data_IF_753821132289
#
_entry.id   IF_753821132289
#
_cell.length_a   1.000
_cell.length_b   1.000
_cell.length_c   1.000
_cell.angle_alpha   90.00
_cell.angle_beta   90.00
_cell.angle_gamma   90.00
#
_symmetry.space_group_name_H-M   'P 1'
#
loop_
_entity.id
_entity.type
_entity.pdbx_description
1 polymer ?
#
# COMPACT_ATOMS: atom_id res chain seq x y z
N UNK A 1 -22.10 7.69 -17.78
CA UNK A 1 -20.65 7.81 -17.32
C UNK A 1 -19.42 7.30 -18.63
N UNK A 2 -18.87 8.44 -19.64
CA UNK A 2 -18.01 8.15 -20.35
C UNK A 2 -16.39 7.59 -20.16
N UNK A 3 -15.96 6.42 -21.07
CA UNK A 3 -15.08 6.08 -20.73
C UNK A 3 -13.82 6.73 -19.94
N UNK A 4 -13.78 7.75 -20.26
CA UNK A 4 -12.66 9.17 -19.98
C UNK A 4 -13.11 9.91 -18.20
N UNK A 5 -14.75 9.39 -17.84
CA UNK A 5 -14.38 9.46 -16.47
C UNK A 5 -14.05 8.08 -15.32
N UNK A 6 -14.11 6.93 -16.17
CA UNK A 6 -13.17 5.90 -15.34
C UNK A 6 -11.85 5.81 -15.43
N UNK A 7 -11.02 6.21 -16.29
CA UNK A 7 -9.66 6.74 -16.15
C UNK A 7 -9.19 7.43 -15.55
N UNK A 8 -10.18 8.43 -15.46
CA UNK A 8 -9.32 9.25 -14.43
C UNK A 8 -9.90 8.71 -12.74
N UNK A 9 -10.88 8.09 -12.62
CA UNK A 9 -11.07 7.62 -11.62
C UNK A 9 -10.03 6.75 -10.82
N UNK A 10 -9.58 5.75 -12.01
CA UNK A 10 -8.82 4.66 -11.77
C UNK A 10 -7.15 5.41 -11.34
N UNK A 11 -6.86 6.56 -11.98
CA UNK A 11 -5.89 7.13 -12.02
C UNK A 11 -5.78 7.62 -10.77
N UNK A 12 -6.82 8.45 -9.88
CA UNK A 12 -7.18 8.90 -8.50
C UNK A 12 -7.20 7.84 -7.88
N UNK A 13 -7.38 6.59 -8.20
CA UNK A 13 -7.44 5.32 -6.74
C UNK A 13 -5.62 4.69 -6.70
N UNK A 14 -5.31 4.59 -8.14
CA UNK A 14 -3.57 4.00 -7.68
C UNK A 14 -2.81 5.57 -7.19
N UNK A 15 -3.16 6.46 -7.64
CA UNK A 15 -2.77 7.45 -6.38
C UNK A 15 -3.10 7.64 -4.83
N UNK A 16 -3.97 7.69 -4.55
CA UNK A 16 -4.52 7.72 -3.54
C UNK A 16 -3.95 6.17 -2.92
N UNK A 17 -3.38 5.18 -3.53
CA UNK A 17 -2.94 3.64 -2.84
C UNK A 17 -1.78 4.13 -2.85
N UNK A 18 -0.76 4.41 -4.00
CA UNK A 18 0.54 4.50 -3.60
C UNK A 18 0.90 5.69 -2.36
N UNK A 19 0.27 6.58 -2.16
CA UNK A 19 0.20 7.67 -0.93
C UNK A 19 -0.30 6.55 -0.19
N UNK A 20 -1.27 6.45 0.40
CA UNK A 20 -1.24 5.29 1.62
C UNK A 20 -0.19 4.12 1.86
N UNK A 21 0.44 3.22 1.28
CA UNK A 21 1.45 2.87 1.02
C UNK A 21 2.95 3.56 1.11
N UNK A 22 3.03 4.89 0.75
CA UNK A 22 4.39 5.62 1.25
C UNK A 22 3.97 5.89 2.81
N UNK A 23 3.16 6.29 3.05
CA UNK A 23 2.57 6.82 4.45
C UNK A 23 3.08 5.39 5.59
N UNK A 24 2.32 4.33 4.98
CA UNK A 24 2.47 3.00 6.04
C UNK A 24 3.85 2.98 5.51
N UNK A 25 4.61 2.81 4.78
CA UNK A 25 6.36 2.37 4.81
C UNK A 25 6.99 3.13 5.59
N UNK A 26 6.53 4.65 5.72
CA UNK A 26 7.54 5.90 6.70
C UNK A 26 6.98 5.07 7.71
N UNK A 27 5.85 4.62 8.41
CA UNK A 27 5.23 4.70 10.18
C UNK A 27 6.32 3.24 10.46
N UNK A 28 6.25 2.10 9.61
CA UNK A 28 7.04 0.79 9.90
C UNK A 28 8.62 1.27 10.23
N UNK A 29 9.35 2.00 8.39
CA UNK A 29 10.79 3.02 9.34
C UNK A 29 10.72 2.92 10.68
N UNK A 30 9.46 3.82 10.82
CA UNK A 30 9.89 4.78 12.72
C UNK A 30 10.02 3.64 13.71
N UNK A 31 9.33 2.81 13.11
CA UNK A 31 9.01 1.57 14.06
C UNK A 31 10.18 0.74 14.55
N UNK A 32 10.52 0.32 13.41
CA UNK A 32 12.19 0.15 13.12
C UNK A 32 12.96 0.71 14.07
N UNK A 33 12.94 1.91 13.67
CA UNK A 33 14.46 2.77 14.53
C UNK A 33 14.25 3.07 16.07
N UNK A 34 12.90 2.59 16.44
CA UNK A 34 12.39 2.66 17.71
C UNK A 34 13.10 1.33 18.02
N UNK A 35 12.69 0.30 17.90
CA UNK A 35 13.16 -0.49 18.26
C UNK A 35 15.15 -1.08 18.52
N UNK A 36 15.02 -0.62 17.18
CA UNK A 36 16.47 -0.66 17.05
C UNK A 36 17.46 0.15 18.17
N UNK A 37 16.63 1.45 18.68
CA UNK A 37 17.30 2.38 19.74
C UNK A 37 17.20 1.52 20.72
N UNK A 38 15.94 0.78 21.18
CA UNK A 38 15.59 0.01 22.17
C UNK A 38 16.62 -1.12 22.35
N UNK A 39 17.35 -1.64 21.56
CA UNK A 39 18.19 -2.74 21.36
C UNK A 39 19.58 -2.13 22.08
N UNK A 40 20.47 -0.80 21.29
CA UNK A 40 21.35 -0.33 21.43
C UNK A 40 21.33 0.48 23.32
N UNK A 41 20.31 0.49 23.82
CA UNK A 41 19.80 0.59 25.21
C UNK A 41 20.14 -0.44 26.25
N UNK A 42 19.97 -1.61 25.21
CA UNK A 42 19.59 -2.93 25.84
C UNK A 42 21.25 -3.73 25.87
N UNK A 43 21.89 -3.17 24.99
CA UNK A 43 23.37 -3.65 24.89
C UNK A 43 24.31 -2.56 25.68
N UNK A 44 24.49 -1.03 25.67
CA UNK A 44 24.64 -0.05 26.43
C UNK A 44 24.59 -0.27 28.15
N UNK A 45 23.11 -0.86 28.25
CA UNK A 45 23.12 -1.89 29.75
C UNK A 45 23.87 -2.79 30.03
N UNK A 46 24.13 -3.61 29.51
CA UNK A 46 24.75 -4.78 29.52
C UNK A 46 26.49 -4.99 29.42
N UNK A 47 26.96 -3.77 28.67
CA UNK A 47 28.41 -3.48 28.90
C UNK A 47 28.79 -2.73 30.22
N UNK A 48 27.90 -1.68 30.79
CA UNK A 48 28.00 -0.99 31.77
C UNK A 48 27.92 -2.34 33.10
N UNK A 49 27.17 -3.20 33.30
CA UNK A 49 26.67 -3.89 33.82
C UNK A 49 27.90 -4.59 33.93
N UNK A 50 28.84 -5.19 32.84
CA UNK A 50 29.62 -5.98 33.24
C UNK A 50 31.05 -5.50 33.61
N UNK A 51 31.11 -3.91 33.43
CA UNK A 51 32.42 -3.09 33.81
C UNK A 51 31.90 -2.87 35.29
N UNK A 52 30.56 -2.75 35.88
CA UNK A 52 30.67 -2.19 37.22
C UNK A 52 30.73 -3.62 38.59
N UNK A 53 30.78 -4.97 37.68
CA UNK A 53 31.34 -5.89 38.22
C UNK A 53 32.86 -6.17 39.09
N UNK A 54 33.40 -5.26 38.69
CA UNK A 54 34.70 -5.06 39.16
C UNK A 54 35.23 -3.70 39.36
N UNK A 55 34.28 -2.76 39.74
CA UNK A 55 34.92 -1.41 40.63
C UNK A 55 33.57 -0.98 41.97
N UNK A 56 33.76 -0.35 42.49
CA UNK A 56 33.30 -0.15 43.53
C UNK A 56 32.43 0.98 43.23
N UNK A 57 31.81 1.52 42.17
CA UNK A 57 30.70 2.06 41.74
C UNK A 57 29.58 1.67 41.43
N UNK A 58 28.59 0.68 42.19
CA UNK A 58 27.78 -0.19 42.31
C UNK A 58 26.25 0.79 42.24
N UNK A 59 26.49 1.73 43.07
CA UNK A 59 25.50 2.76 43.28
C UNK A 59 25.37 3.76 42.06
N UNK A 60 26.24 4.50 41.15
CA UNK A 60 26.28 4.59 39.78
C UNK A 60 25.67 4.53 39.03
N UNK A 61 25.85 2.79 38.72
CA UNK A 61 25.33 1.88 37.76
C UNK A 61 24.00 1.21 38.20
N UNK A 62 23.16 1.62 39.42
CA UNK A 62 21.74 1.27 39.55
C UNK A 62 21.07 2.59 39.15
N UNK A 63 21.17 4.20 39.37
CA UNK A 63 21.22 4.72 38.96
C UNK A 63 20.68 5.08 37.48
N UNK A 64 21.82 4.54 36.59
CA UNK A 64 22.41 4.73 34.96
C UNK A 64 20.80 3.13 34.98
N UNK A 65 20.96 1.90 35.29
CA UNK A 65 20.23 0.93 35.26
C UNK A 65 18.72 1.56 35.26
N UNK A 66 18.43 2.23 36.14
CA UNK A 66 16.93 2.51 35.95
C UNK A 66 16.46 3.89 35.23
N UNK A 67 17.55 4.83 34.80
CA UNK A 67 17.38 5.62 33.77
C UNK A 67 16.71 5.11 32.44
N UNK A 68 18.00 4.13 31.92
CA UNK A 68 17.76 3.04 30.42
C UNK A 68 16.42 2.57 30.63
N UNK A 69 16.23 2.06 31.97
CA UNK A 69 14.91 0.86 32.13
C UNK A 69 13.57 1.96 31.68
N UNK A 70 13.67 3.19 32.57
CA UNK A 70 12.61 4.16 32.07
C UNK A 70 12.49 4.89 30.73
N UNK A 71 13.38 5.09 29.87
CA UNK A 71 13.78 5.33 28.60
C UNK A 71 13.57 3.91 27.89
N UNK A 72 13.62 2.83 27.96
CA UNK A 72 13.31 1.55 27.19
C UNK A 72 11.62 1.54 27.22
N UNK A 73 11.05 1.20 28.67
CA UNK A 73 9.79 1.68 28.67
C UNK A 73 8.93 2.64 27.71
N UNK A 74 9.40 4.16 27.66
CA UNK A 74 9.11 4.81 27.04
C UNK A 74 8.80 4.70 25.20
N UNK A 75 10.03 4.23 24.92
CA UNK A 75 10.12 3.29 23.54
C UNK A 75 8.88 2.09 23.25
N UNK A 76 9.07 1.46 24.32
CA UNK A 76 7.64 0.34 24.13
C UNK A 76 6.67 0.95 23.86
N UNK A 77 6.32 1.96 24.72
CA UNK A 77 4.71 2.52 24.52
C UNK A 77 4.83 3.65 23.38
N UNK A 78 5.71 4.13 22.77
CA UNK A 78 5.74 4.36 21.79
C UNK A 78 5.51 3.39 20.20
N UNK A 79 6.27 2.45 20.36
CA UNK A 79 6.34 1.63 19.30
C UNK A 79 5.06 0.89 19.45
N UNK A 80 4.52 0.61 20.49
CA UNK A 80 3.01 0.01 20.69
C UNK A 80 1.93 0.58 20.00
N UNK A 81 1.89 1.97 20.31
CA UNK A 81 0.78 3.18 19.90
C UNK A 81 0.97 3.56 18.22
N UNK A 82 2.41 2.99 17.52
CA UNK A 82 2.62 3.22 16.33
C UNK A 82 2.15 2.01 15.61
N UNK A 83 2.60 1.01 16.43
CA UNK A 83 1.84 -0.32 15.97
C UNK A 83 0.20 -0.52 15.47
N UNK A 84 -0.36 0.15 16.69
CA UNK A 84 -1.68 -0.05 16.50
C UNK A 84 -2.33 0.68 15.08
N UNK A 85 -1.51 1.98 14.96
CA UNK A 85 -1.34 2.73 13.82
C UNK A 85 -1.30 2.29 12.68
N UNK A 86 -0.08 1.35 12.40
CA UNK A 86 0.09 0.96 10.89
C UNK A 86 -0.69 0.08 11.01
N UNK A 87 -1.48 -0.63 11.86
CA UNK A 87 -2.24 -2.11 11.42
C UNK A 87 -3.69 -1.55 11.46
N UNK A 88 -4.08 -0.09 11.69
CA UNK A 88 -5.22 0.41 11.07
C UNK A 88 -5.21 1.02 9.56
N UNK A 89 -4.02 1.41 9.27
CA UNK A 89 -3.27 1.78 8.05
C UNK A 89 -3.70 0.84 7.18
N UNK A 90 -2.98 -0.87 7.52
CA UNK A 90 -3.09 -2.11 6.72
C UNK A 90 -4.36 -2.36 6.80
N UNK A 91 -5.32 -2.22 7.37
CA UNK A 91 -6.80 -2.27 7.06
C UNK A 91 -7.28 -0.89 5.89
N UNK A 92 -7.32 -0.08 6.26
CA UNK A 92 -7.43 1.44 5.40
C UNK A 92 -7.15 0.78 3.37
N UNK A 93 -5.39 0.36 4.06
CA UNK A 93 -4.88 0.01 2.06
C UNK A 93 -5.84 -1.00 2.09
N UNK A 94 -6.00 -2.38 2.43
CA UNK A 94 -6.75 -3.20 1.57
C UNK A 94 -8.30 -2.94 1.22
N UNK A 95 -8.52 -1.74 1.87
CA UNK A 95 -10.31 -1.32 1.24
C UNK A 95 -9.95 -0.34 0.28
N UNK A 96 -8.74 0.60 0.08
CA UNK A 96 -8.05 1.04 -1.48
C UNK A 96 -8.14 0.56 -2.18
N UNK A 97 -7.11 -0.65 -1.87
CA UNK A 97 -7.07 -2.03 -3.05
C UNK A 97 -8.25 -2.40 -3.64
N UNK A 98 -8.96 -2.85 -2.32
CA UNK A 98 -10.57 -3.38 -3.19
C UNK A 98 -11.14 -2.15 -4.09
N UNK A 99 -11.52 -1.11 -3.64
CA UNK A 99 -11.97 -0.02 -4.52
C UNK A 99 -10.84 0.24 -5.72
N UNK A 100 -9.64 0.62 -5.68
CA UNK A 100 -9.09 -0.03 -6.93
C UNK A 100 -9.26 -1.05 -7.98
N UNK A 101 -9.43 -2.27 -7.50
CA UNK A 101 -9.85 -3.30 -8.33
C UNK A 101 -11.22 -3.22 -8.96
N UNK A 102 -12.52 -2.70 -7.93
CA UNK A 102 -13.79 -2.53 -8.61
C UNK A 102 -13.96 -1.40 -9.85
N UNK A 103 -13.25 -0.01 -9.58
CA UNK A 103 -13.05 0.67 -10.44
C UNK A 103 -12.63 0.09 -11.87
N UNK A 104 -10.99 -0.71 -11.55
CA UNK A 104 -10.48 -1.00 -12.61
C UNK A 104 -11.26 -2.46 -13.40
N UNK A 105 -12.17 -3.27 -12.68
CA UNK A 105 -13.06 -4.15 -13.24
C UNK A 105 -14.47 -3.51 -14.34
N UNK A 106 -14.74 -2.19 -13.48
CA UNK A 106 -15.56 -1.97 -14.09
C UNK A 106 -15.18 -1.07 -15.68
N UNK A 107 -14.05 -0.31 -14.99
CA UNK A 107 -13.50 0.51 -16.81
C UNK A 107 -13.05 -0.66 -18.37
N UNK A 108 -12.54 -2.23 -17.73
CA UNK A 108 -12.68 -3.27 -18.37
C UNK A 108 -13.67 -3.66 -18.90
N UNK A 109 -14.90 -3.66 -18.14
CA UNK A 109 -16.26 -4.38 -18.80
C UNK A 109 -16.75 -3.23 -19.82
N UNK A 110 -16.71 -1.81 -19.34
CA UNK A 110 -17.43 -1.19 -20.77
C UNK A 110 -16.25 -1.06 -21.84
N UNK A 111 -15.01 -1.16 -21.34
CA UNK A 111 -14.12 -1.17 -22.46
C UNK A 111 -14.39 -2.61 -23.52
N UNK A 112 -14.64 -3.28 -22.78
CA UNK A 112 -15.27 -4.78 -23.51
C UNK A 112 -16.86 -4.39 -24.17
N UNK A 113 -17.51 -3.93 -23.59
CA UNK A 113 -18.92 -3.78 -24.05
C UNK A 113 -18.70 -2.69 -25.32
N UNK A 114 -17.52 -1.76 -25.46
CA UNK A 114 -17.61 -0.40 -26.59
C UNK A 114 -16.68 -1.44 -27.39
N UNK A 115 -15.61 -1.84 -27.47
CA UNK A 115 -15.18 -3.12 -28.19
C UNK A 115 -16.50 -4.00 -29.07
N UNK A 116 -17.50 -4.75 -28.20
CA UNK A 116 -18.45 -5.61 -28.83
C UNK A 116 -19.31 -4.80 -29.71
N UNK A 117 -19.41 -3.05 -29.43
CA UNK A 117 -20.22 -2.66 -30.05
C UNK A 117 -19.33 -2.28 -31.48
N UNK A 118 -18.43 -1.84 -31.55
CA UNK A 118 -17.94 -1.57 -32.78
C UNK A 118 -17.37 -2.62 -33.74
N UNK A 119 -17.09 -3.79 -33.06
CA UNK A 119 -17.22 -5.20 -33.94
C UNK A 119 -18.63 -5.82 -34.76
N UNK A 120 -19.63 -5.21 -33.89
CA UNK A 120 -20.75 -5.50 -34.47
C UNK A 120 -21.30 -4.57 -35.66
N UNK A 121 -20.80 -3.03 -35.44
CA UNK A 121 -21.61 -2.37 -36.31
C UNK A 121 -20.34 -2.54 -37.63
N UNK A 122 -19.12 -3.15 -37.64
CA UNK A 122 -18.42 -3.48 -38.66
C UNK A 122 -18.59 -4.51 -39.07
N UNK A 123 -19.03 -5.68 -38.42
CA UNK A 123 -19.82 -7.14 -39.08
C UNK A 123 -21.07 -6.19 -40.22
N UNK A 124 -22.04 -5.97 -39.93
CA UNK A 124 -23.02 -4.99 -40.20
C UNK A 124 -22.88 -4.21 -41.73
N UNK A 125 -21.82 -3.59 -41.12
CA UNK A 125 -21.15 -3.31 -42.59
C UNK A 125 -20.65 -3.82 -43.75
N UNK A 126 -19.51 -5.22 -43.00
CA UNK A 126 -19.56 -5.87 -44.19
C UNK A 126 -20.84 -7.04 -44.62
N UNK A 127 -21.34 -7.29 -44.02
CA UNK A 127 -22.79 -8.30 -44.49
C UNK A 127 -23.67 -7.24 -45.89
N UNK A 128 -23.51 -5.71 -45.48
CA UNK A 128 -23.99 -4.84 -46.29
C UNK A 128 -23.68 -4.81 -47.63
N UNK A 129 -21.96 -4.75 -47.37
CA UNK A 129 -21.06 -4.66 -49.16
C UNK A 129 -21.34 -6.13 -49.52
N UNK A 130 -21.11 -7.15 -48.87
CA UNK A 130 -21.32 -8.31 -48.95
C UNK A 130 -22.78 -9.01 -49.91
N UNK A 131 -23.61 -8.46 -49.55
CA UNK A 131 -24.86 -8.62 -49.99
C UNK A 131 -24.98 -7.66 -51.67
N UNK A 132 -24.82 -6.04 -51.47
CA UNK A 132 -25.00 -5.12 -53.01
C UNK A 132 -23.91 -6.31 -53.62
N UNK A 133 -22.26 -7.23 -53.56
CA UNK A 133 -21.86 -7.43 -54.45
C UNK A 133 -22.11 -8.38 -55.03
N UNK A 134 -22.97 -9.56 -54.08
CA UNK A 134 -24.03 -10.78 -54.61
C UNK A 134 -25.23 -10.65 -55.79
N UNK A 135 -25.79 -9.08 -55.17
CA UNK A 135 -26.72 -8.64 -56.12
C UNK A 135 -25.96 -8.21 -57.36
N UNK A 136 -25.19 -7.87 -57.82
CA UNK A 136 -24.38 -7.24 -59.07
C UNK A 136 -24.70 -8.61 -60.26
N UNK A 137 -24.30 -8.06 -61.09
CA UNK A 137 -25.43 -8.97 -61.89
C UNK A 137 -24.75 -10.66 -62.35
N UNK A 138 -26.20 -11.06 -61.66
CA UNK A 138 -26.05 -12.65 -62.39
C UNK A 138 -27.27 -12.76 -63.22
N UNK A 139 -26.47 -12.10 -63.98
CA UNK A 139 -27.56 -12.21 -65.51
C UNK A 139 -27.26 -11.98 -67.03
N UNK A 140 -26.58 -12.65 -67.65
CA UNK A 140 -26.48 -13.30 -69.32
C UNK A 140 -25.92 -11.75 -70.19
#
# INVERSE_FOLDING_TARGET
MRNHGLQTLLRLARWRLDEARKALAEKEQRLALLWSHDGELARRLERERMQARGAFHQASFAAFATRIKQERHRIAEQAHALEAEIEAERDELRDLFAERKRIEILAERRAAEEEAALAREEQAMFDEVGLRRHEGPSAL
#
